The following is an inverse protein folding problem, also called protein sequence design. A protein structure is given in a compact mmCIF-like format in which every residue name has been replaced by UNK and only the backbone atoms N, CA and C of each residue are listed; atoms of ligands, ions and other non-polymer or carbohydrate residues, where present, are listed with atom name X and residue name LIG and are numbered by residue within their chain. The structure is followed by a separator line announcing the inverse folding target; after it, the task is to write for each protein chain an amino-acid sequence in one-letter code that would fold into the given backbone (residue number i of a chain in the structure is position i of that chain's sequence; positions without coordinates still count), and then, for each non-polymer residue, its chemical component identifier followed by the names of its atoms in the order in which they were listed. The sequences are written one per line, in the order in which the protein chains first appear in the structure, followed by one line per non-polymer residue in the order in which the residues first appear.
data_IF_256887666561
#
_entry.id   IF_256887666561
#
_cell.length_a   1.000
_cell.length_b   1.000
_cell.length_c   1.000
_cell.angle_alpha   90.00
_cell.angle_beta   90.00
_cell.angle_gamma   90.00
#
_symmetry.space_group_name_H-M   'P 1'
#
loop_
_entity.id
_entity.type
_entity.pdbx_description
1 polymer ?
#
# COMPACT_ATOMS: atom_id res chain seq x y z
N UNK A 1 11.92 -3.76 12.15
CA UNK A 1 9.96 -3.36 11.78
C UNK A 1 9.78 -1.93 12.84
N UNK A 2 9.31 -1.24 12.47
CA UNK A 2 8.84 -0.06 13.04
C UNK A 2 7.02 -0.01 14.04
N UNK A 3 7.36 0.33 15.06
CA UNK A 3 6.17 0.12 15.90
C UNK A 3 5.23 1.31 15.64
N UNK A 4 5.95 2.02 15.85
CA UNK A 4 5.17 3.49 15.78
C UNK A 4 5.64 4.49 14.15
N UNK A 5 4.62 5.31 13.70
CA UNK A 5 5.63 6.70 12.84
C UNK A 5 6.45 7.16 13.24
N UNK A 6 6.93 7.51 14.63
CA UNK A 6 7.44 8.48 15.20
C UNK A 6 9.27 7.87 14.85
N UNK A 7 9.37 6.09 15.06
CA UNK A 7 10.54 5.54 15.02
C UNK A 7 10.71 5.70 13.66
N UNK A 8 9.69 5.37 12.73
CA UNK A 8 10.37 4.96 11.09
C UNK A 8 10.72 6.29 10.35
N UNK A 9 10.37 7.55 11.02
CA UNK A 9 10.75 9.02 10.61
C UNK A 9 12.05 9.36 11.11
N UNK A 10 12.32 9.22 12.32
CA UNK A 10 13.63 9.32 13.03
C UNK A 10 14.88 8.86 12.25
N UNK A 11 14.98 7.52 11.75
CA UNK A 11 15.57 6.85 11.22
C UNK A 11 15.67 7.50 9.85
N UNK A 12 14.71 7.74 8.97
CA UNK A 12 14.16 8.15 7.67
C UNK A 12 15.22 9.71 7.68
N UNK A 13 15.15 10.64 8.67
CA UNK A 13 15.89 11.98 8.45
C UNK A 13 17.08 11.51 9.28
N UNK A 14 17.29 11.10 9.88
CA UNK A 14 19.06 10.67 10.29
C UNK A 14 19.76 9.96 9.03
N UNK A 15 18.67 9.39 8.11
CA UNK A 15 19.73 8.60 6.78
C UNK A 15 20.02 7.52 7.17
N UNK A 16 19.59 6.99 8.50
CA UNK A 16 19.87 5.52 8.79
C UNK A 16 18.84 4.55 8.06
N UNK A 17 17.54 5.08 7.62
CA UNK A 17 17.08 4.45 6.31
C UNK A 17 16.88 5.03 4.92
N UNK A 18 17.23 4.36 3.87
CA UNK A 18 17.71 4.59 2.92
C UNK A 18 16.23 5.34 2.25
N UNK A 19 16.07 5.76 1.32
CA UNK A 19 15.21 5.81 0.46
C UNK A 19 14.67 5.04 -0.52
N UNK A 20 15.70 4.47 -1.13
CA UNK A 20 15.45 3.19 -1.69
C UNK A 20 14.90 1.85 -0.95
N UNK A 21 15.14 1.76 0.03
CA UNK A 21 13.97 0.83 0.94
C UNK A 21 13.36 1.04 1.67
N UNK A 22 12.37 2.69 1.23
CA UNK A 22 11.11 3.02 1.56
C UNK A 22 10.15 2.55 0.86
N UNK A 23 10.34 3.05 -0.22
CA UNK A 23 9.62 3.10 -1.55
C UNK A 23 9.04 1.36 -1.98
N UNK A 24 9.90 0.80 -2.15
CA UNK A 24 9.81 -0.35 -2.21
C UNK A 24 8.66 -1.02 -1.28
N UNK A 25 9.43 -0.87 -0.04
CA UNK A 25 8.56 -1.37 1.01
C UNK A 25 6.96 -0.97 1.21
N UNK A 26 6.90 0.19 1.07
CA UNK A 26 5.66 0.91 1.36
C UNK A 26 4.86 0.59 0.15
N UNK A 27 5.46 0.32 -1.42
CA UNK A 27 4.74 -0.36 -2.04
C UNK A 27 3.91 -1.37 -2.10
N UNK A 28 4.43 -2.68 -1.49
CA UNK A 28 4.51 -3.95 -1.61
C UNK A 28 2.99 -3.72 -0.10
N UNK A 29 3.58 -3.18 1.09
CA UNK A 29 2.40 -3.10 2.15
C UNK A 29 1.37 -2.51 1.69
N UNK A 30 1.40 -1.24 0.81
CA UNK A 30 -0.28 -0.62 0.11
C UNK A 30 -0.60 -2.01 -0.86
N UNK A 31 0.39 -2.74 -1.65
CA UNK A 31 -0.21 -3.67 -2.59
C UNK A 31 -1.55 -4.76 -1.65
N UNK A 32 -0.34 -5.06 -0.93
CA UNK A 32 -1.02 -5.95 0.04
C UNK A 32 -2.30 -5.71 0.61
N UNK A 33 -2.85 -4.45 1.25
CA UNK A 33 -3.91 -3.52 1.68
C UNK A 33 -4.64 -3.61 0.78
N UNK A 34 -4.52 -3.77 -0.33
CA UNK A 34 -5.29 -2.82 -1.48
C UNK A 34 -6.23 -4.69 -2.48
N UNK A 35 -5.68 -5.49 -2.00
CA UNK A 35 -5.69 -6.78 -2.73
C UNK A 35 -6.64 -7.05 -2.21
N UNK A 36 -7.41 -6.87 -1.31
CA UNK A 36 -8.80 -7.94 -1.18
C UNK A 36 -9.56 -6.77 -1.99
N UNK A 37 -9.67 -5.66 -1.86
CA UNK A 37 -10.29 -4.86 -2.76
C UNK A 37 -10.39 -4.97 -4.21
N UNK A 38 -9.20 -5.64 -4.55
CA UNK A 38 -9.01 -5.53 -6.12
C UNK A 38 -9.77 -6.86 -6.61
N UNK A 39 -9.40 -8.13 -5.46
CA UNK A 39 -10.01 -9.55 -5.90
C UNK A 39 -11.73 -9.14 -5.83
N UNK A 40 -12.05 -8.50 -5.05
CA UNK A 40 -13.54 -8.06 -4.29
C UNK A 40 -14.04 -7.93 -6.16
N UNK A 41 -13.70 -6.71 -6.23
CA UNK A 41 -14.05 -5.87 -8.00
C UNK A 41 -13.68 -6.56 -9.17
N UNK A 42 -12.32 -7.78 -9.17
CA UNK A 42 -12.76 -8.97 -10.15
C UNK A 42 -13.85 -9.91 -9.81
N UNK A 43 -13.55 -10.28 -9.10
CA UNK A 43 -14.76 -11.56 -8.41
C UNK A 43 -16.32 -11.35 -8.50
N UNK A 44 -16.65 -9.95 -7.77
CA UNK A 44 -17.92 -10.12 -8.19
C UNK A 44 -17.93 -9.43 -9.04
N UNK A 45 -19.48 -9.78 -9.83
CA UNK A 45 -20.20 -9.28 -11.00
C UNK A 45 -20.53 -8.31 -11.08
N UNK A 46 -21.25 -7.44 -9.99
CA UNK A 46 -21.46 -6.44 -9.95
C UNK A 46 -20.54 -5.24 -9.41
N UNK A 47 -20.16 -5.50 -8.37
CA UNK A 47 -18.51 -4.75 -8.03
C UNK A 47 -17.97 -4.49 -9.34
N UNK A 48 -17.71 -5.63 -10.38
CA UNK A 48 -16.84 -5.39 -11.16
C UNK A 48 -17.47 -4.72 -12.54
N UNK A 49 -18.96 -4.36 -12.76
CA UNK A 49 -19.91 -3.74 -13.57
C UNK A 49 -20.06 -2.38 -12.90
N UNK A 50 -19.67 -1.86 -11.84
CA UNK A 50 -20.03 -0.41 -11.14
C UNK A 50 -18.62 0.18 -11.45
N UNK A 51 -17.38 -0.34 -11.30
CA UNK A 51 -15.94 0.16 -11.92
C UNK A 51 -15.86 0.54 -13.05
N UNK A 52 -16.80 -0.26 -14.05
CA UNK A 52 -17.26 0.27 -14.98
C UNK A 52 -17.55 1.64 -15.83
N UNK A 53 -18.33 1.81 -14.88
CA UNK A 53 -19.35 3.16 -15.36
C UNK A 53 -18.67 4.30 -14.68
N UNK A 54 -18.06 4.23 -13.40
CA UNK A 54 -16.99 5.36 -12.86
C UNK A 54 -15.68 5.56 -12.96
N UNK A 55 -14.78 4.73 -14.25
CA UNK A 55 -13.83 5.13 -14.77
C UNK A 55 -13.69 5.71 -16.62
#
# INVERSE_FOLDING_TARGET
MYATMEELSTDYESGALHPADVKPSLSKALNQILQPVRDHFKANAVAKDLLKRVK
#
